data_IF_848883638877
#
_entry.id   IF_848883638877
#
_cell.length_a   1.000
_cell.length_b   1.000
_cell.length_c   1.000
_cell.angle_alpha   90.00
_cell.angle_beta   90.00
_cell.angle_gamma   90.00
#
_symmetry.space_group_name_H-M   'P 1'
#
loop_
_entity.id
_entity.type
_entity.pdbx_description
1 polymer ?
#
# COMPACT_ATOMS: atom_id res chain seq x y z
N UNK A 1 7.98 17.27 39.88
CA UNK A 1 6.98 17.25 39.87
C UNK A 1 6.86 17.47 37.70
N UNK A 2 6.40 16.27 36.99
CA UNK A 2 6.31 16.43 35.88
C UNK A 2 4.82 16.73 35.27
N UNK A 3 4.75 17.83 35.18
CA UNK A 3 3.54 18.21 34.37
C UNK A 3 3.34 17.44 33.20
N UNK A 4 2.49 16.56 33.04
CA UNK A 4 1.98 15.89 31.30
C UNK A 4 1.62 17.47 30.66
N UNK A 5 2.14 18.11 29.86
CA UNK A 5 1.35 18.83 29.11
C UNK A 5 0.03 17.66 28.20
N UNK A 6 -1.74 17.82 28.14
CA UNK A 6 -2.14 17.28 27.40
C UNK A 6 -1.54 17.17 25.90
N UNK A 7 -1.44 16.00 25.63
CA UNK A 7 -1.37 16.16 24.22
C UNK A 7 -2.32 16.15 23.43
N UNK A 8 -2.55 17.03 22.34
CA UNK A 8 -3.75 17.52 21.82
C UNK A 8 -3.94 16.27 20.49
N UNK A 9 -4.16 14.98 20.44
CA UNK A 9 -4.08 14.56 19.31
C UNK A 9 -5.60 15.60 18.31
N UNK A 10 -5.26 15.34 17.32
CA UNK A 10 -5.16 16.35 16.05
C UNK A 10 -6.09 15.36 14.93
N UNK A 11 -7.28 15.71 14.97
CA UNK A 11 -7.40 14.45 13.40
C UNK A 11 -7.32 15.82 12.33
N UNK A 12 -6.23 14.85 11.50
CA UNK A 12 -5.86 15.31 10.19
C UNK A 12 -6.27 15.16 8.87
N UNK A 13 -7.07 14.19 8.87
CA UNK A 13 -8.24 13.80 7.79
C UNK A 13 -8.62 12.81 8.03
N UNK A 14 -9.77 12.71 7.13
CA UNK A 14 -10.73 11.38 6.74
C UNK A 14 -11.17 11.07 5.36
N UNK A 15 -10.45 10.32 4.85
CA UNK A 15 -10.68 9.47 3.35
C UNK A 15 -11.57 8.36 3.20
N UNK A 16 -12.40 8.47 2.17
CA UNK A 16 -13.39 6.90 1.53
C UNK A 16 -13.01 7.20 0.34
N UNK A 17 -12.42 5.20 0.49
CA UNK A 17 -12.37 5.21 -1.35
C UNK A 17 -13.24 3.79 -1.81
N UNK A 18 -13.32 3.88 -3.29
CA UNK A 18 -13.19 2.61 -3.70
C UNK A 18 -12.43 2.64 -4.45
N UNK A 19 -12.46 0.93 -5.11
CA UNK A 19 -10.95 -0.01 -5.75
C UNK A 19 -11.68 -0.58 -6.34
N UNK A 20 -11.81 -0.55 -7.69
CA UNK A 20 -12.10 -1.94 -8.71
C UNK A 20 -11.36 -2.31 -9.77
N UNK A 21 -10.92 -3.70 -9.40
CA UNK A 21 -10.08 -4.33 -10.37
C UNK A 21 -10.91 -5.43 -10.95
N UNK A 22 -10.43 -5.26 -12.44
CA UNK A 22 -11.25 -6.60 -13.56
C UNK A 22 -10.45 -7.45 -13.78
N UNK A 23 -10.25 -8.25 -14.42
CA UNK A 23 -9.06 -9.68 -14.40
C UNK A 23 -9.68 -10.30 -16.26
N UNK A 24 -8.96 -10.48 -16.83
CA UNK A 24 -8.89 -11.17 -18.09
C UNK A 24 -9.12 -12.96 -17.80
N UNK A 25 -10.23 -13.39 -18.71
CA UNK A 25 -10.52 -14.91 -18.26
C UNK A 25 -10.80 -15.17 -16.80
N UNK A 26 -11.26 -16.19 -16.57
CA UNK A 26 -12.52 -16.21 -15.86
C UNK A 26 -11.47 -16.30 -14.39
N UNK A 27 -10.94 -15.17 -13.90
CA UNK A 27 -10.17 -14.34 -12.79
C UNK A 27 -11.38 -13.75 -11.85
N UNK A 28 -12.23 -13.43 -12.87
CA UNK A 28 -13.66 -12.53 -12.01
C UNK A 28 -12.91 -11.27 -11.90
N UNK A 29 -13.53 -10.37 -10.57
CA UNK A 29 -13.23 -8.95 -10.41
C UNK A 29 -12.83 -8.91 -8.70
N UNK A 30 -12.52 -7.67 -8.58
CA UNK A 30 -12.31 -7.77 -6.93
C UNK A 30 -12.68 -6.04 -7.00
N UNK A 31 -13.76 -6.02 -5.31
CA UNK A 31 -14.01 -4.82 -5.24
C UNK A 31 -13.51 -4.34 -3.54
N UNK A 32 -13.35 -3.38 -3.66
CA UNK A 32 -12.79 -2.80 -2.20
C UNK A 32 -13.40 -1.48 -1.70
N UNK A 33 -14.03 -1.65 -0.76
CA UNK A 33 -14.59 -0.10 -0.27
C UNK A 33 -13.97 -0.13 0.85
N UNK A 34 -13.15 1.37 0.98
CA UNK A 34 -12.27 1.66 2.65
C UNK A 34 -13.19 3.07 3.74
N UNK A 35 -12.64 3.16 4.39
CA UNK A 35 -12.65 4.22 5.57
C UNK A 35 -11.44 4.58 5.77
N UNK A 36 -10.58 5.82 6.31
CA UNK A 36 -9.48 5.91 6.78
C UNK A 36 -9.58 7.18 7.00
N UNK A 37 -8.95 6.79 8.66
CA UNK A 37 -8.61 8.30 9.38
C UNK A 37 -7.01 8.19 9.75
N UNK A 38 -6.48 9.86 9.38
CA UNK A 38 -5.46 9.92 9.92
C UNK A 38 -5.52 11.55 10.93
N UNK A 39 -4.76 10.90 11.88
CA UNK A 39 -4.54 11.89 13.26
C UNK A 39 -2.83 11.94 13.83
N UNK A 40 -2.58 13.56 14.15
CA UNK A 40 -1.47 13.80 14.64
C UNK A 40 -1.10 13.86 15.99
N UNK A 41 -0.04 13.31 16.56
CA UNK A 41 0.10 13.52 18.21
C UNK A 41 1.30 13.60 18.37
N UNK A 42 1.65 14.91 18.35
CA UNK A 42 3.35 15.96 18.85
C UNK A 42 4.21 14.85 17.43
N UNK A 43 5.27 13.84 18.03
CA UNK A 43 5.52 13.02 16.69
C UNK A 43 5.50 11.93 15.94
N UNK A 44 4.30 11.61 16.27
CA UNK A 44 3.51 10.39 16.00
C UNK A 44 2.40 11.01 14.74
N UNK A 45 2.34 10.71 14.41
CA UNK A 45 0.84 10.34 12.85
C UNK A 45 0.36 9.04 12.85
N UNK A 46 -0.91 8.80 13.66
CA UNK A 46 -1.48 7.32 13.66
C UNK A 46 -2.48 7.77 12.31
N UNK A 47 -2.89 6.28 11.98
CA UNK A 47 -3.23 5.89 10.90
C UNK A 47 -4.07 4.80 11.44
N UNK A 48 -5.81 4.56 11.12
CA UNK A 48 -6.76 3.89 11.08
C UNK A 48 -7.62 3.62 9.44
N UNK A 49 -7.62 2.49 9.32
CA UNK A 49 -8.38 2.13 8.26
C UNK A 49 -9.26 0.85 8.25
N UNK A 50 -10.38 1.13 8.03
CA UNK A 50 -11.59 -0.13 8.15
C UNK A 50 -12.03 -0.15 6.60
N UNK A 51 -11.92 -1.55 5.78
CA UNK A 51 -11.83 -2.09 4.57
C UNK A 51 -12.56 -3.28 4.06
N UNK A 52 -13.75 -3.23 3.62
CA UNK A 52 -14.59 -3.92 2.93
C UNK A 52 -14.13 -4.88 1.61
N UNK A 53 -14.01 -5.55 1.28
CA UNK A 53 -13.50 -6.43 -0.12
C UNK A 53 -14.67 -7.46 -0.36
N UNK A 54 -14.84 -7.82 -1.61
CA UNK A 54 -15.22 -8.93 -2.30
C UNK A 54 -14.45 -9.25 -2.94
N UNK A 55 -14.34 -10.36 -3.47
CA UNK A 55 -13.75 -11.17 -4.55
C UNK A 55 -14.53 -12.13 -4.91
N UNK A 56 -14.41 -12.10 -6.38
CA UNK A 56 -15.69 -13.04 -7.50
C UNK A 56 -14.77 -13.53 -8.44
N UNK A 57 -14.93 -15.01 -8.31
CA UNK A 57 -14.46 -15.68 -9.28
C UNK A 57 -15.59 -16.22 -10.08
N UNK A 58 -15.44 -16.92 -11.21
CA UNK A 58 -16.40 -17.26 -11.88
C UNK A 58 -17.81 -18.38 -11.10
N UNK A 59 -17.18 -19.13 -10.08
CA UNK A 59 -18.09 -19.82 -9.58
C UNK A 59 -18.32 -19.49 -7.69
N UNK A 60 -17.51 -18.96 -7.39
CA UNK A 60 -17.23 -18.57 -6.18
C UNK A 60 -17.12 -17.08 -5.60
N UNK A 61 -17.78 -16.75 -4.54
CA UNK A 61 -17.88 -15.30 -4.04
C UNK A 61 -17.19 -15.66 -2.59
N UNK A 62 -16.39 -14.30 -1.99
CA UNK A 62 -15.69 -14.07 -0.70
C UNK A 62 -16.05 -12.57 -0.70
N UNK A 63 -16.41 -12.52 0.60
CA UNK A 63 -16.15 -11.14 1.52
C UNK A 63 -15.52 -11.39 2.08
N UNK A 64 -14.69 -10.27 2.73
CA UNK A 64 -14.12 -9.54 4.43
C UNK A 64 -14.01 -8.25 4.92
N UNK A 65 -13.51 -8.14 5.90
CA UNK A 65 -13.56 -7.33 6.39
C UNK A 65 -12.32 -6.88 6.77
N UNK A 66 -11.66 -6.17 6.82
CA UNK A 66 -9.98 -6.07 7.26
C UNK A 66 -10.13 -4.53 8.14
N UNK A 67 -9.34 -4.81 9.24
CA UNK A 67 -8.65 -3.22 10.21
C UNK A 67 -7.50 -3.39 10.06
N UNK A 68 -7.24 -2.15 10.17
CA UNK A 68 -5.70 -1.63 9.94
C UNK A 68 -5.26 -0.41 11.13
N UNK A 69 -4.56 -0.92 11.94
CA UNK A 69 -3.45 0.46 11.93
C UNK A 69 -2.08 0.87 11.86
N UNK A 70 -1.78 1.67 11.89
CA UNK A 70 -0.26 2.25 11.65
C UNK A 70 0.05 3.37 12.08
N UNK A 71 1.42 3.59 12.64
CA UNK A 71 1.61 4.65 13.62
C UNK A 71 3.55 5.12 12.98
N UNK A 72 3.18 6.31 12.54
CA UNK A 72 4.59 7.08 12.07
C UNK A 72 5.40 7.60 13.44
N UNK A 73 6.39 7.25 13.44
CA UNK A 73 7.06 8.10 14.53
C UNK A 73 8.26 8.81 14.32
N UNK A 74 8.09 9.94 14.20
CA UNK A 74 9.63 11.23 14.24
C UNK A 74 10.41 11.17 15.34
N UNK A 75 11.50 9.95 15.60
CA UNK A 75 12.61 10.10 16.70
C UNK A 75 13.55 11.40 16.78
N UNK A 76 13.71 12.20 15.53
CA UNK A 76 14.55 13.48 15.00
C UNK A 76 14.64 13.57 13.99
N UNK A 77 15.38 14.60 13.11
CA UNK A 77 15.45 15.16 11.40
C UNK A 77 15.76 14.20 10.78
N UNK A 78 16.39 12.76 10.79
CA UNK A 78 17.20 11.90 10.20
C UNK A 78 16.42 10.72 10.83
N UNK A 79 15.34 10.28 11.19
CA UNK A 79 15.13 8.83 11.62
C UNK A 79 13.24 8.69 11.76
N UNK A 80 12.69 8.34 11.29
CA UNK A 80 11.40 8.19 11.37
C UNK A 80 10.86 6.37 11.33
N UNK A 81 10.44 5.86 12.14
CA UNK A 81 9.86 4.30 12.06
C UNK A 81 8.53 4.72 11.43
N UNK A 82 7.69 3.43 10.83
CA UNK A 82 6.75 2.72 10.74
C UNK A 82 6.69 1.52 11.45
N UNK A 83 5.33 1.22 12.58
CA UNK A 83 4.89 0.04 12.86
C UNK A 83 3.55 0.27 12.31
N UNK A 84 3.33 -1.00 11.37
CA UNK A 84 1.40 -1.42 10.93
C UNK A 84 0.93 -2.86 11.41
N UNK A 85 -0.33 -2.64 11.89
CA UNK A 85 -0.42 -4.34 12.24
C UNK A 85 -1.84 -4.32 11.10
N UNK A 86 -2.17 -5.48 10.55
CA UNK A 86 -4.14 -5.12 10.39
C UNK A 86 -4.41 -7.07 10.49
N UNK A 87 -5.27 -6.98 10.58
CA UNK A 87 -6.16 -7.96 11.13
C UNK A 87 -7.35 -8.95 9.79
N UNK A 88 -7.60 -9.43 8.98
CA UNK A 88 -8.77 -9.27 8.18
C UNK A 88 -9.65 -10.92 8.44
N UNK A 89 -10.61 -11.22 7.86
CA UNK A 89 -11.41 -12.25 7.93
C UNK A 89 -10.83 -13.70 7.32
N UNK A 90 -10.72 -14.69 7.65
CA UNK A 90 -9.83 -15.69 7.06
C UNK A 90 -10.35 -16.64 5.81
N UNK A 91 -10.20 -15.41 4.73
CA UNK A 91 -10.86 -15.51 3.08
C UNK A 91 -9.69 -15.16 2.19
N UNK A 92 -10.04 -15.53 0.94
CA UNK A 92 -9.22 -15.28 -0.07
C UNK A 92 -9.08 -13.63 -0.52
N UNK A 93 -9.43 -13.24 0.37
CA UNK A 93 -9.88 -11.31 0.11
C UNK A 93 -8.57 -10.54 0.35
N UNK A 94 -8.21 -11.01 1.69
CA UNK A 94 -6.94 -10.13 2.24
C UNK A 94 -5.97 -10.75 3.11
N UNK A 95 -4.49 -10.74 3.18
CA UNK A 95 -3.83 -11.17 4.47
C UNK A 95 -4.65 -10.87 5.70
N UNK A 96 -4.42 -12.55 6.36
CA UNK A 96 -5.49 -12.66 7.63
C UNK A 96 -5.11 -12.00 8.51
N UNK A 97 -3.28 -12.03 8.66
CA UNK A 97 -2.89 -11.04 9.92
C UNK A 97 -1.56 -10.18 8.70
N UNK A 98 -0.87 -9.23 9.33
CA UNK A 98 -0.05 -8.21 8.52
C UNK A 98 0.81 -7.61 9.68
N UNK A 99 1.56 -7.80 10.10
CA UNK A 99 2.55 -6.62 10.64
C UNK A 99 3.65 -6.44 9.59
N UNK A 100 3.96 -5.21 9.81
CA UNK A 100 5.13 -4.16 9.25
C UNK A 100 6.03 -3.30 9.87
N UNK A 101 7.26 -2.90 10.02
CA UNK A 101 8.19 -2.41 10.70
C UNK A 101 9.08 -1.49 9.62
N UNK A 102 8.95 -0.53 9.54
CA UNK A 102 9.92 0.42 8.51
C UNK A 102 11.04 1.43 9.24
N UNK A 103 11.81 1.75 8.82
CA UNK A 103 12.77 2.48 8.83
C UNK A 103 13.05 3.19 8.10
N UNK A 104 12.98 4.37 8.13
CA UNK A 104 13.49 5.56 7.00
C UNK A 104 14.19 6.48 7.41
N UNK A 105 15.62 6.99 6.64
CA UNK A 105 16.75 7.44 7.73
C UNK A 105 16.86 8.63 6.08
N UNK A 106 16.78 9.98 6.88
CA UNK A 106 17.60 11.06 6.27
C UNK A 106 18.77 11.03 6.41
N UNK A 107 19.73 10.76 5.90
CA UNK A 107 21.41 10.98 6.33
C UNK A 107 21.78 11.88 5.24
N UNK A 108 21.41 11.96 4.09
CA UNK A 108 22.11 12.90 3.09
C UNK A 108 21.01 13.78 2.51
N UNK A 109 21.26 15.12 2.19
CA UNK A 109 20.56 15.91 1.87
C UNK A 109 19.29 15.43 0.62
N UNK A 110 18.45 15.81 0.03
CA UNK A 110 17.10 15.12 -0.73
C UNK A 110 17.54 13.43 -0.95
N UNK A 111 17.45 13.34 -0.22
CA UNK A 111 17.83 11.79 0.06
C UNK A 111 17.37 11.41 1.10
N UNK A 112 16.36 10.42 1.07
CA UNK A 112 15.37 9.35 2.11
C UNK A 112 15.82 7.74 1.66
N UNK A 113 16.72 7.36 2.51
CA UNK A 113 16.93 5.50 2.76
C UNK A 113 15.79 4.94 3.47
N UNK A 114 15.18 3.93 2.49
CA UNK A 114 14.09 3.06 3.65
C UNK A 114 14.61 1.68 3.80
N UNK A 115 14.22 1.01 4.98
CA UNK A 115 14.61 -0.22 4.80
C UNK A 115 13.42 -1.01 5.92
N UNK A 116 12.97 -2.35 5.79
CA UNK A 116 11.55 -2.45 6.89
C UNK A 116 11.56 -4.29 6.32
N UNK A 117 10.52 -4.85 7.54
CA UNK A 117 10.56 -5.96 7.32
C UNK A 117 8.79 -5.68 7.54
N UNK A 118 8.73 -7.02 7.18
CA UNK A 118 7.16 -7.00 7.40
C UNK A 118 6.88 -9.11 7.29
N UNK A 119 6.02 -9.55 8.09
CA UNK A 119 5.46 -10.81 8.26
C UNK A 119 3.98 -10.86 7.82
N UNK A 120 3.59 -11.53 6.98
CA UNK A 120 1.84 -11.37 6.57
C UNK A 120 1.83 -12.95 6.33
N UNK A 121 0.50 -13.02 7.02
CA UNK A 121 -0.36 -14.73 7.36
C UNK A 121 -1.28 -14.76 6.28
N UNK A 122 -1.15 -15.16 5.26
CA UNK A 122 -2.65 -15.19 4.28
C UNK A 122 -3.83 -16.59 4.63
N UNK A 123 -4.40 -16.34 3.59
CA UNK A 123 -5.51 -17.86 3.64
C UNK A 123 -5.12 -18.62 3.73
N UNK A 124 -5.29 -20.39 4.35
CA UNK A 124 -4.55 -21.48 3.85
C UNK A 124 -3.25 -21.33 5.25
N UNK A 125 -3.14 -21.00 5.59
CA UNK A 125 -2.04 -20.26 6.78
C UNK A 125 -0.89 -20.82 5.98
N UNK A 126 -0.67 -19.73 4.89
CA UNK A 126 0.82 -19.25 4.18
C UNK A 126 1.27 -18.12 4.85
N UNK A 127 2.66 -18.42 5.07
CA UNK A 127 3.31 -17.66 5.75
C UNK A 127 4.18 -16.70 4.94
N UNK A 128 4.34 -15.45 4.76
CA UNK A 128 5.33 -15.22 3.90
C UNK A 128 5.85 -13.58 4.57
N UNK A 129 7.33 -13.48 5.04
CA UNK A 129 8.43 -13.05 5.51
C UNK A 129 9.02 -11.95 4.08
N UNK A 130 9.09 -10.50 4.56
CA UNK A 130 9.02 -10.01 3.71
C UNK A 130 10.07 -8.24 4.19
N UNK A 131 11.49 -8.42 2.97
CA UNK A 131 12.19 -7.91 3.81
C UNK A 131 12.57 -6.81 2.29
N UNK A 132 12.66 -5.29 2.28
CA UNK A 132 12.19 -4.49 2.32
C UNK A 132 13.16 -3.38 2.23
N UNK A 133 14.46 -3.02 0.87
CA UNK A 133 15.46 -1.57 1.04
C UNK A 133 14.55 -0.43 -0.52
N UNK A 134 14.92 0.45 0.16
CA UNK A 134 14.81 1.74 -0.91
C UNK A 134 15.25 2.51 -1.54
N UNK A 135 15.11 3.66 -1.77
CA UNK A 135 15.64 5.28 -1.96
C UNK A 135 14.66 5.77 -2.40
N UNK A 136 15.04 7.21 -1.95
CA UNK A 136 13.78 8.14 -2.64
C UNK A 136 15.01 9.71 -3.00
N UNK A 137 14.79 10.06 -4.04
CA UNK A 137 15.50 10.73 -4.39
C UNK A 137 14.34 12.77 -4.38
N UNK A 138 14.79 13.84 -3.89
CA UNK A 138 13.92 14.69 -3.94
C UNK A 138 14.49 15.69 -5.02
N UNK A 139 13.85 16.21 -6.07
CA UNK A 139 14.46 16.78 -7.52
C UNK A 139 13.40 18.05 -7.13
N UNK A 140 13.71 19.23 -6.67
CA UNK A 140 12.36 19.75 -6.54
C UNK A 140 10.90 19.59 -6.23
N UNK A 141 10.10 19.53 -7.73
CA UNK A 141 9.07 19.29 -8.02
C UNK A 141 8.79 17.47 -8.37
N UNK A 142 9.71 16.87 -8.27
CA UNK A 142 10.18 15.31 -8.90
C UNK A 142 10.27 14.71 -7.43
N UNK A 143 9.72 13.78 -7.07
CA UNK A 143 10.34 12.47 -6.49
C UNK A 143 10.38 11.56 -6.74
N UNK A 144 11.62 11.09 -7.07
CA UNK A 144 12.10 9.40 -7.75
C UNK A 144 12.37 8.46 -6.50
N UNK A 145 11.51 7.28 -6.61
CA UNK A 145 11.75 6.31 -5.75
C UNK A 145 12.07 5.00 -6.79
N UNK A 146 13.23 4.38 -5.66
CA UNK A 146 13.71 2.90 -6.51
C UNK A 146 13.33 1.52 -4.92
N UNK A 147 12.30 0.73 -5.18
CA UNK A 147 12.67 -0.13 -3.97
C UNK A 147 12.42 -1.75 -4.30
N UNK A 148 13.36 -2.06 -3.76
CA UNK A 148 13.47 -3.92 -3.48
C UNK A 148 13.19 -4.29 -2.85
N UNK A 149 12.09 -5.47 -3.11
CA UNK A 149 11.57 -6.46 -2.41
C UNK A 149 12.00 -7.55 -2.32
N UNK A 150 12.18 -8.17 -1.43
CA UNK A 150 12.67 -10.17 -1.18
C UNK A 150 11.28 -10.95 -0.65
N UNK A 151 10.96 -11.38 -1.10
CA UNK A 151 9.24 -12.49 -0.21
C UNK A 151 10.09 -14.10 -0.16
N UNK A 152 10.12 -14.59 1.35
CA UNK A 152 10.21 -15.72 1.43
C UNK A 152 8.94 -16.37 2.09
N UNK A 153 8.38 -17.08 1.37
CA UNK A 153 7.10 -18.33 1.83
C UNK A 153 7.07 -19.48 2.31
N UNK A 154 6.37 -19.52 3.44
CA UNK A 154 6.35 -20.80 3.84
C UNK A 154 6.15 -22.21 2.45
N UNK A 155 5.36 -22.00 1.61
CA UNK A 155 5.02 -22.65 0.51
C UNK A 155 5.94 -22.41 -0.90
N UNK A 156 6.38 -21.56 -1.11
CA UNK A 156 6.61 -21.18 -2.48
C UNK A 156 8.54 -21.10 -2.63
N UNK A 157 8.43 -20.72 -1.94
CA UNK A 157 10.39 -19.96 -1.47
C UNK A 157 10.44 -19.08 -1.09
N UNK A 158 11.50 -18.32 -2.04
CA UNK A 158 11.98 -16.92 -2.31
C UNK A 158 11.73 -16.63 -3.82
N UNK A 159 11.02 -15.19 -3.36
CA UNK A 159 10.87 -14.41 -4.32
C UNK A 159 11.22 -13.09 -4.43
N UNK A 160 11.00 -12.31 -5.36
CA UNK A 160 11.63 -10.47 -5.50
C UNK A 160 10.59 -9.62 -6.42
N UNK A 161 10.64 -8.90 -6.03
CA UNK A 161 10.17 -7.57 -6.57
C UNK A 161 10.39 -6.01 -6.81
N UNK A 162 10.98 -5.70 -7.64
CA UNK A 162 11.61 -4.32 -8.32
C UNK A 162 10.40 -2.78 -8.04
N UNK A 163 10.46 -2.21 -7.95
CA UNK A 163 9.32 -0.96 -8.15
C UNK A 163 10.15 0.66 -8.14
N UNK A 164 9.78 1.40 -8.78
CA UNK A 164 10.43 2.50 -9.68
C UNK A 164 9.13 3.39 -9.27
N UNK A 165 8.99 4.38 -8.93
CA UNK A 165 8.00 5.43 -9.05
C UNK A 165 9.02 6.49 -9.12
N UNK A 166 8.05 7.94 -9.35
CA UNK A 166 7.68 9.25 -10.35
C UNK A 166 7.04 9.79 -9.29
N UNK A 167 6.99 10.71 -9.06
CA UNK A 167 5.83 11.70 -8.35
C UNK A 167 5.97 12.97 -9.02
N UNK A 168 5.43 13.98 -9.53
CA UNK A 168 5.57 15.03 -9.99
C UNK A 168 4.23 16.05 -8.88
N UNK A 169 4.53 17.30 -8.01
CA UNK A 169 4.04 17.84 -7.18
C UNK A 169 3.37 18.84 -7.84
N UNK A 170 2.62 19.36 -8.12
CA UNK A 170 2.02 20.34 -8.54
C UNK A 170 3.10 21.74 -8.28
N UNK A 171 3.00 22.63 -9.33
CA UNK A 171 3.73 23.98 -8.55
C UNK A 171 3.05 24.72 -7.95
N UNK A 172 2.17 24.78 -7.60
CA UNK A 172 0.54 25.29 -6.75
C UNK A 172 0.25 24.41 -5.94
N UNK A 173 -0.16 24.75 -4.86
CA UNK A 173 -1.03 23.42 -3.56
C UNK A 173 -0.31 22.54 -3.52
N UNK A 174 -1.14 21.03 -3.39
CA UNK A 174 -1.12 19.63 -2.45
C UNK A 174 -1.24 18.77 -3.46
N UNK A 175 -1.48 18.96 -4.92
CA UNK A 175 -2.00 18.01 -5.71
C UNK A 175 -0.51 17.06 -6.30
N UNK A 176 -0.54 16.85 -6.68
CA UNK A 176 0.44 15.90 -7.81
C UNK A 176 -0.23 14.67 -8.41
N UNK A 177 0.61 13.81 -9.20
CA UNK A 177 0.60 12.95 -10.52
C UNK A 177 1.89 12.24 -10.06
N UNK A 178 1.41 10.64 -10.04
CA UNK A 178 2.79 9.95 -9.57
C UNK A 178 2.32 8.32 -10.12
N UNK A 179 3.43 8.14 -10.77
CA UNK A 179 3.85 6.85 -11.49
C UNK A 179 4.30 5.83 -11.15
N UNK A 180 3.88 4.71 -10.90
CA UNK A 180 4.61 3.10 -10.75
C UNK A 180 4.57 2.12 -11.65
N UNK A 181 5.84 1.65 -11.75
CA UNK A 181 6.49 0.75 -12.14
C UNK A 181 6.85 -0.32 -11.41
N UNK A 182 6.52 -1.63 -11.51
CA UNK A 182 7.06 -2.92 -10.73
C UNK A 182 6.94 -4.43 -11.59
N UNK A 183 7.79 -5.11 -11.25
CA UNK A 183 8.19 -6.20 -11.87
C UNK A 183 8.77 -6.90 -10.71
N UNK A 184 8.33 -8.20 -10.52
CA UNK A 184 9.10 -9.16 -9.82
C UNK A 184 8.55 -10.56 -10.00
N UNK A 185 9.28 -11.52 -9.14
CA UNK A 185 8.57 -13.11 -9.55
C UNK A 185 7.77 -13.54 -8.09
N UNK A 186 6.83 -13.86 -8.44
CA UNK A 186 5.78 -14.60 -7.21
C UNK A 186 4.91 -13.37 -7.07
N UNK A 187 3.63 -13.27 -6.90
CA UNK A 187 2.45 -12.24 -6.61
C UNK A 187 1.83 -11.81 -5.15
N UNK A 188 2.72 -11.53 -3.86
CA UNK A 188 2.10 -11.41 -2.90
C UNK A 188 1.99 -9.96 -2.56
N UNK A 189 0.91 -9.76 -3.28
CA UNK A 189 0.01 -8.17 -3.79
C UNK A 189 -1.57 -8.75 -2.31
N UNK A 190 -2.00 -7.89 -2.90
CA UNK A 190 -3.50 -8.04 -2.40
C UNK A 190 -4.39 -9.03 -2.64
N UNK A 191 -3.94 -9.42 -4.13
CA UNK A 191 -4.87 -10.59 -5.15
C UNK A 191 -4.15 -12.00 -4.64
N UNK A 192 -4.81 -12.91 -3.55
CA UNK A 192 -4.34 -13.89 -3.24
C UNK A 192 -5.19 -14.67 -4.20
N UNK A 193 -4.21 -15.53 -4.84
CA UNK A 193 -4.54 -16.98 -5.77
C UNK A 193 -3.29 -17.29 -6.05
N UNK A 194 -3.30 -18.85 -5.72
CA UNK A 194 -2.36 -19.61 -5.59
C UNK A 194 -1.52 -19.62 -6.93
N UNK A 195 -1.91 -19.66 -7.62
CA UNK A 195 -1.03 -19.79 -9.16
C UNK A 195 -0.12 -18.26 -9.05
N UNK A 196 -0.30 -17.32 -8.63
CA UNK A 196 0.33 -15.94 -8.57
C UNK A 196 1.43 -16.48 -7.85
N UNK A 197 1.94 -17.21 -7.16
CA UNK A 197 2.64 -17.91 -5.97
C UNK A 197 4.35 -17.94 -6.83
N UNK A 198 3.90 -18.87 -8.33
CA UNK A 198 5.24 -19.64 -9.16
C UNK A 198 5.39 -18.81 -10.13
N UNK A 199 4.40 -17.43 -10.10
CA UNK A 199 4.51 -16.84 -11.58
C UNK A 199 5.61 -15.53 -11.59
N UNK A 200 5.27 -14.25 -12.55
CA UNK A 200 5.91 -13.60 -12.69
C UNK A 200 4.65 -12.19 -12.63
N UNK A 201 5.26 -11.42 -12.24
CA UNK A 201 4.37 -9.98 -12.42
C UNK A 201 5.35 -8.35 -12.89
N UNK A 202 4.22 -8.15 -13.80
CA UNK A 202 4.60 -6.89 -14.26
C UNK A 202 3.26 -5.84 -13.90
N UNK A 203 3.67 -4.62 -13.72
CA UNK A 203 2.84 -3.75 -13.43
C UNK A 203 2.82 -2.14 -13.74
N UNK A 204 1.70 -1.58 -14.36
CA UNK A 204 1.93 0.14 -14.38
C UNK A 204 0.57 0.59 -13.40
N UNK A 205 0.72 1.92 -12.65
CA UNK A 205 -0.34 2.81 -12.14
C UNK A 205 0.22 4.00 -12.01
N UNK A 206 -0.71 4.94 -12.32
CA UNK A 206 -0.88 6.00 -12.54
C UNK A 206 -2.11 6.43 -11.29
N UNK A 207 -1.42 7.42 -10.44
CA UNK A 207 -2.47 8.32 -9.92
C UNK A 207 -2.09 9.92 -10.26
N UNK A 208 -3.56 10.46 -9.68
CA UNK A 208 -3.37 12.08 -9.75
C UNK A 208 -4.18 12.15 -8.59
N UNK A 209 -3.88 13.12 -7.50
CA UNK A 209 -4.14 13.26 -6.42
C UNK A 209 -4.81 15.11 -6.92
N UNK A 210 -6.02 15.73 -6.90
CA UNK A 210 -6.36 16.62 -7.58
C UNK A 210 -7.40 17.11 -6.13
N UNK A 211 -6.69 18.66 -5.91
CA UNK A 211 -7.27 19.34 -4.68
C UNK A 211 -8.84 20.16 -5.72
N UNK A 212 -9.55 19.47 -4.91
CA UNK A 212 -10.90 20.33 -4.94
C UNK A 212 -10.83 21.72 -4.37
N UNK A 213 -10.70 21.70 -3.20
CA UNK A 213 -10.72 22.89 -2.51
C UNK A 213 -9.91 22.81 -1.61
N UNK A 214 -9.98 23.59 -0.37
CA UNK A 214 -8.26 23.97 0.42
C UNK A 214 -8.39 22.40 1.18
N UNK A 215 -9.80 22.19 1.57
CA UNK A 215 -9.81 20.86 2.47
C UNK A 215 -10.24 19.48 2.04
N UNK A 216 -10.75 19.62 0.29
CA UNK A 216 -11.08 18.50 -0.31
C UNK A 216 -10.22 18.25 -1.33
N UNK A 217 -9.44 17.18 -1.29
CA UNK A 217 -8.98 16.25 -2.31
C UNK A 217 -9.81 14.91 -2.89
N UNK A 218 -9.63 14.97 -4.34
CA UNK A 218 -9.79 13.60 -5.02
C UNK A 218 -8.84 13.19 -5.66
N UNK A 219 -8.89 11.73 -5.61
CA UNK A 219 -7.55 10.82 -5.60
C UNK A 219 -8.18 9.98 -6.95
N UNK A 220 -7.42 9.81 -8.30
CA UNK A 220 -8.36 9.08 -9.01
C UNK A 220 -6.68 8.04 -9.19
N UNK A 221 -6.81 6.66 -9.77
CA UNK A 221 -5.95 5.58 -9.99
C UNK A 221 -6.42 4.92 -11.03
N UNK A 222 -5.39 4.81 -11.86
CA UNK A 222 -5.72 3.56 -12.95
C UNK A 222 -4.68 2.68 -13.10
N UNK A 223 -4.83 1.52 -13.29
CA UNK A 223 -3.44 0.77 -13.41
C UNK A 223 -4.17 -0.70 -14.13
N UNK A 224 -2.49 -1.34 -14.39
CA UNK A 224 -2.96 -2.02 -15.58
C UNK A 224 -1.44 -3.20 -14.45
N UNK A 225 -1.95 -4.79 -14.26
CA UNK A 225 -1.08 -5.22 -13.78
C UNK A 225 -1.11 -6.94 -14.43
N UNK A 226 -0.06 -7.07 -15.42
CA UNK A 226 0.12 -8.80 -15.88
C UNK A 226 0.29 -9.73 -14.96
N UNK A 227 -0.29 -10.97 -14.99
CA UNK A 227 0.60 -12.26 -14.35
C UNK A 227 0.77 -13.15 -15.82
N UNK A 228 2.24 -13.79 -15.27
CA UNK A 228 2.70 -15.07 -15.91
C UNK A 228 2.87 -16.31 -15.14
N UNK A 229 1.65 -17.00 -15.44
CA UNK A 229 1.74 -17.83 -13.97
C UNK A 229 1.91 -19.48 -14.76
N UNK A 230 2.29 -20.55 -13.78
CA UNK A 230 2.87 -21.72 -14.63
C UNK A 230 1.55 -22.41 -15.23
N UNK A 231 -0.19 -21.77 -14.92
CA UNK A 231 -1.16 -22.88 -15.46
C UNK A 231 -1.66 -21.36 -16.81
N UNK A 232 -1.73 -20.61 -16.53
CA UNK A 232 -2.28 -19.32 -17.34
C UNK A 232 -1.92 -17.81 -17.04
N UNK A 233 -2.07 -17.24 -18.21
CA UNK A 233 -1.48 -16.02 -18.68
C UNK A 233 -3.17 -14.73 -17.96
N UNK A 234 -2.39 -13.98 -17.45
CA UNK A 234 -3.93 -12.67 -17.14
C UNK A 234 -3.00 -11.49 -16.86
N UNK A 235 -4.34 -10.68 -16.83
CA UNK A 235 -4.14 -9.47 -16.77
C UNK A 235 -5.55 -8.90 -15.94
N UNK A 236 -4.95 -8.03 -14.67
CA UNK A 236 -5.75 -6.93 -14.11
C UNK A 236 -6.07 -5.14 -14.74
N UNK A 237 -7.06 -4.82 -14.75
CA UNK A 237 -7.54 -3.61 -14.96
C UNK A 237 -7.83 -2.83 -13.69
N UNK A 238 -7.08 -1.94 -12.97
CA UNK A 238 -6.97 -1.35 -11.88
C UNK A 238 -7.97 -0.27 -12.26
N UNK A 239 -8.82 0.12 -11.30
CA UNK A 239 -9.25 2.02 -10.85
C UNK A 239 -9.68 2.35 -9.73
N UNK A 240 -9.53 3.35 -9.21
CA UNK A 240 -9.72 3.62 -7.61
C UNK A 240 -10.38 5.13 -8.05
N UNK A 241 -11.16 5.40 -7.09
CA UNK A 241 -11.21 6.90 -6.49
C UNK A 241 -11.54 6.65 -4.97
N UNK A 242 -10.56 8.12 -4.47
CA UNK A 242 -11.51 8.86 -3.30
C UNK A 242 -11.28 9.86 -2.96
N UNK A 243 -12.06 10.72 -1.88
CA UNK A 243 -11.87 11.77 -1.19
C UNK A 243 -11.38 11.73 -0.23
N UNK A 244 -10.84 12.52 -0.09
CA UNK A 244 -9.68 12.97 1.12
C UNK A 244 -10.69 14.24 2.01
N UNK A 245 -11.12 14.41 3.47
CA UNK A 245 -11.18 15.41 3.47
C UNK A 245 -9.99 15.99 4.64
N UNK A 246 -9.72 16.99 4.82
CA UNK A 246 -8.49 17.74 5.74
C UNK A 246 -9.30 18.69 6.53
N UNK A 247 -9.14 18.52 7.96
CA UNK A 247 -9.26 18.96 9.15
C UNK A 247 -8.04 20.72 9.49
#
# INVERSE_FOLDING_TARGET
MFSALPAYAGLTSITAGYDFTDYSGDHGNRNLAYAELVAKVENATLLFNLSQGRRDYETEHFNATRGQGAVWYKWNNWLTTRTGIAFADNTPVFARQDFRQDINLALLPKTLFTTGYRYTKYYDDVEVDVWQGGVSLYTGPVITSYRYTHYDSSDAGGSYSNMISVRLNDPRGTGYTQLWLSRGTGAYTYDWTPETRYGSMKSVSLQRIQPLTEQLNLGLTAGKVWYDTPTDDYNGLQLAAHLTWKF
#
